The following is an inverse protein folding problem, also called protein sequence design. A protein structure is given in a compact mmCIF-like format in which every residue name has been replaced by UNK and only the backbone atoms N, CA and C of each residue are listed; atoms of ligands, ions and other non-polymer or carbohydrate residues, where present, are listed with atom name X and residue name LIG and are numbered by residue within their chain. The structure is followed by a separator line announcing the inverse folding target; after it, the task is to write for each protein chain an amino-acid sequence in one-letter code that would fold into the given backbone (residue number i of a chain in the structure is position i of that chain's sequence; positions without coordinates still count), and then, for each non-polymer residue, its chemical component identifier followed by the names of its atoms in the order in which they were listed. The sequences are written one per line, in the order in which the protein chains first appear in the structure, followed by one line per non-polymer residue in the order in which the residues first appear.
data_IF_442387156316
#
_entry.id   IF_442387156316
#
_cell.length_a   1.000
_cell.length_b   1.000
_cell.length_c   1.000
_cell.angle_alpha   90.00
_cell.angle_beta   90.00
_cell.angle_gamma   90.00
#
_symmetry.space_group_name_H-M   'P 1'
#
loop_
_entity.id
_entity.type
_entity.pdbx_description
1 polymer ?
#
# COMPACT_ATOMS: atom_id res chain seq x y z
N UNK A 1 -42.59 12.47 -66.96
CA UNK A 1 -43.59 12.40 -65.61
C UNK A 1 -42.38 13.25 -64.11
N UNK A 2 -43.31 14.09 -63.75
CA UNK A 2 -42.43 15.77 -63.22
C UNK A 2 -41.91 14.90 -61.84
N UNK A 3 -40.72 15.45 -62.14
CA UNK A 3 -39.34 15.53 -60.91
C UNK A 3 -39.99 16.63 -59.84
N UNK A 4 -40.48 16.32 -59.11
CA UNK A 4 -40.91 17.42 -57.94
C UNK A 4 -40.18 18.62 -58.12
N UNK A 5 -40.09 20.20 -58.69
CA UNK A 5 -39.92 20.90 -57.82
C UNK A 5 -39.55 21.34 -56.52
N UNK A 6 -40.44 21.00 -55.73
CA UNK A 6 -40.55 21.22 -54.53
C UNK A 6 -39.34 19.92 -54.22
N UNK A 7 -38.79 18.60 -54.61
CA UNK A 7 -37.71 18.37 -54.14
C UNK A 7 -36.13 18.99 -53.96
N UNK A 8 -36.26 19.63 -54.96
CA UNK A 8 -35.00 20.53 -55.65
C UNK A 8 -34.79 21.78 -54.46
N UNK A 9 -36.19 22.54 -54.08
CA UNK A 9 -35.84 23.23 -53.29
C UNK A 9 -35.99 22.58 -51.68
N UNK A 10 -36.22 21.41 -50.84
CA UNK A 10 -36.05 21.47 -50.03
C UNK A 10 -34.59 20.33 -49.92
N UNK A 11 -33.78 20.34 -50.81
CA UNK A 11 -32.69 19.75 -50.88
C UNK A 11 -31.71 21.29 -50.90
N UNK A 12 -32.10 22.64 -51.20
CA UNK A 12 -31.52 23.56 -50.93
C UNK A 12 -31.50 24.08 -50.11
N UNK A 13 -32.59 24.06 -49.08
CA UNK A 13 -32.91 24.56 -47.52
C UNK A 13 -32.33 23.85 -46.39
N UNK A 14 -31.76 22.26 -46.58
CA UNK A 14 -31.08 21.64 -46.04
C UNK A 14 -29.67 21.66 -45.82
N UNK A 15 -29.30 22.54 -46.72
CA UNK A 15 -27.84 22.89 -46.74
C UNK A 15 -27.43 24.26 -46.22
N UNK A 16 -28.22 25.09 -45.91
CA UNK A 16 -27.65 26.56 -45.31
C UNK A 16 -27.61 25.93 -43.70
N UNK A 17 -28.15 24.90 -43.43
CA UNK A 17 -28.32 24.99 -41.26
C UNK A 17 -26.95 24.31 -40.63
N UNK A 18 -25.70 23.83 -41.47
CA UNK A 18 -24.52 23.99 -40.76
C UNK A 18 -23.57 25.18 -40.82
N UNK A 19 -23.95 26.00 -41.18
CA UNK A 19 -22.96 27.64 -40.81
C UNK A 19 -22.99 28.30 -39.59
N UNK A 20 -23.01 27.63 -37.89
CA UNK A 20 -22.62 27.78 -37.10
C UNK A 20 -21.86 27.05 -36.03
N UNK A 21 -20.90 26.24 -36.62
CA UNK A 21 -19.48 26.62 -35.68
C UNK A 21 -19.22 27.49 -35.75
N UNK A 22 -18.86 28.59 -34.72
CA UNK A 22 -17.56 29.40 -34.68
C UNK A 22 -16.54 28.33 -34.01
N UNK A 23 -15.89 28.63 -35.74
CA UNK A 23 -14.24 28.55 -35.19
C UNK A 23 -13.84 28.78 -33.73
N UNK A 24 -13.70 28.46 -32.55
CA UNK A 24 -12.70 28.94 -31.74
C UNK A 24 -11.67 29.46 -32.28
N UNK A 25 -11.33 30.53 -31.99
CA UNK A 25 -10.23 31.42 -32.81
C UNK A 25 -9.45 30.62 -32.43
N UNK A 26 -8.47 29.69 -33.25
CA UNK A 26 -7.09 29.50 -33.11
C UNK A 26 -6.77 30.54 -33.24
N UNK A 27 -6.43 30.75 -32.37
CA UNK A 27 -5.21 31.97 -31.79
C UNK A 27 -4.18 31.37 -31.95
N UNK A 28 -3.55 32.02 -33.39
CA UNK A 28 -2.19 31.58 -33.97
C UNK A 28 -1.35 31.97 -32.77
N UNK A 29 -0.27 30.82 -32.36
CA UNK A 29 0.84 30.89 -31.81
C UNK A 29 1.10 32.14 -31.74
N UNK A 30 0.96 33.11 -30.72
CA UNK A 30 1.72 34.43 -31.03
C UNK A 30 2.98 33.87 -30.71
N UNK A 31 3.57 34.03 -32.02
CA UNK A 31 5.10 33.72 -32.32
C UNK A 31 5.52 35.30 -31.48
N UNK A 32 6.00 35.10 -30.21
CA UNK A 32 6.30 36.70 -29.79
C UNK A 32 7.62 35.73 -29.53
N UNK A 33 8.70 36.59 -30.29
CA UNK A 33 10.34 36.75 -29.79
C UNK A 33 10.83 37.03 -28.35
N UNK A 34 9.87 37.82 -27.88
CA UNK A 34 10.27 38.92 -26.76
C UNK A 34 9.88 37.91 -25.17
N UNK A 35 10.63 37.66 -24.48
CA UNK A 35 10.94 36.64 -23.68
C UNK A 35 10.02 37.36 -22.30
N UNK A 36 9.49 36.79 -21.93
CA UNK A 36 8.70 37.48 -20.48
C UNK A 36 9.45 38.36 -19.52
N UNK A 37 8.82 39.52 -18.50
CA UNK A 37 9.53 40.01 -17.52
C UNK A 37 9.91 39.15 -16.45
N UNK A 38 11.20 39.68 -15.66
CA UNK A 38 11.35 38.60 -14.52
C UNK A 38 9.86 38.33 -13.83
N UNK A 39 10.13 37.39 -13.10
CA UNK A 39 8.89 37.65 -11.29
C UNK A 39 9.59 38.10 -10.68
N UNK A 40 9.21 38.91 -9.78
CA UNK A 40 9.28 39.88 -8.63
C UNK A 40 8.77 39.10 -7.43
N UNK A 41 9.30 40.20 -6.09
CA UNK A 41 8.53 40.30 -4.76
C UNK A 41 8.63 38.56 -4.36
N UNK A 42 9.84 38.03 -4.47
CA UNK A 42 10.17 36.32 -4.19
C UNK A 42 10.05 36.06 -2.75
N UNK A 43 9.78 35.23 -2.46
CA UNK A 43 9.42 34.64 -0.56
C UNK A 43 9.36 33.24 -0.36
N UNK A 44 10.41 33.14 0.28
CA UNK A 44 10.52 31.55 0.54
C UNK A 44 9.80 31.15 1.91
N UNK A 45 9.23 30.20 1.94
CA UNK A 45 8.95 29.32 3.22
C UNK A 45 9.16 27.89 3.07
N UNK A 46 10.77 27.86 4.13
CA UNK A 46 11.61 26.43 4.66
C UNK A 46 10.72 25.37 4.64
N UNK A 47 10.36 24.61 4.29
CA UNK A 47 9.62 22.48 4.89
C UNK A 47 10.78 21.88 4.98
N UNK A 48 10.25 20.58 5.47
CA UNK A 48 10.91 19.76 6.16
C UNK A 48 11.20 19.13 4.19
N UNK A 49 12.92 19.20 4.04
CA UNK A 49 13.40 18.64 2.72
C UNK A 49 12.72 19.34 1.41
N UNK A 50 11.97 20.60 1.77
CA UNK A 50 11.61 21.29 0.76
C UNK A 50 11.53 22.73 0.83
N UNK A 51 11.05 23.31 0.12
CA UNK A 51 10.98 24.92 -0.03
C UNK A 51 9.83 25.16 -0.62
N UNK A 52 8.83 25.92 -0.08
CA UNK A 52 7.86 26.76 -1.02
C UNK A 52 8.24 28.32 -1.93
N UNK A 53 8.60 28.43 -2.84
CA UNK A 53 8.40 30.06 -3.47
C UNK A 53 7.49 30.69 -3.79
N UNK A 54 6.89 31.54 -3.30
CA UNK A 54 5.73 32.36 -3.48
C UNK A 54 6.43 33.97 -4.59
N UNK A 55 5.56 34.67 -5.94
CA UNK A 55 6.25 35.49 -6.40
C UNK A 55 5.09 35.98 -6.96
N UNK A 56 5.23 37.27 -7.28
CA UNK A 56 4.71 38.25 -8.61
C UNK A 56 4.94 37.84 -9.97
N UNK A 57 3.93 37.20 -10.96
CA UNK A 57 3.59 37.40 -11.92
C UNK A 57 4.16 38.44 -13.00
N UNK A 58 4.85 38.69 -13.90
CA UNK A 58 5.57 39.61 -14.53
C UNK A 58 3.74 39.54 -15.69
N UNK A 59 3.40 40.79 -15.81
CA UNK A 59 2.58 41.22 -16.38
C UNK A 59 2.01 41.09 -18.26
N UNK A 60 3.16 40.53 -18.93
CA UNK A 60 3.48 39.83 -20.09
C UNK A 60 1.86 39.17 -20.47
N UNK A 61 1.19 39.36 -21.63
CA UNK A 61 0.00 38.62 -22.33
C UNK A 61 0.46 37.69 -22.19
N UNK A 62 1.27 36.76 -22.73
CA UNK A 62 1.45 35.30 -23.47
C UNK A 62 2.56 34.67 -22.50
N UNK A 63 2.51 35.36 -21.08
CA UNK A 63 2.86 34.32 -20.38
C UNK A 63 1.96 33.32 -20.24
N UNK A 64 3.03 32.15 -20.25
CA UNK A 64 2.29 30.57 -19.73
C UNK A 64 2.60 30.11 -18.77
N UNK A 65 3.74 29.74 -18.20
CA UNK A 65 4.05 29.23 -16.47
C UNK A 65 5.81 29.93 -16.00
N UNK A 66 5.58 29.88 -15.01
CA UNK A 66 7.08 30.14 -14.54
C UNK A 66 7.85 28.84 -14.16
N UNK A 67 9.04 28.86 -14.33
CA UNK A 67 9.86 27.46 -13.64
C UNK A 67 10.47 27.48 -12.79
N UNK A 68 11.01 26.40 -11.78
CA UNK A 68 12.01 26.43 -10.99
C UNK A 68 12.89 25.43 -11.45
N UNK A 69 14.06 25.67 -11.56
CA UNK A 69 15.40 24.74 -11.99
C UNK A 69 16.44 24.42 -10.32
N UNK A 70 16.72 23.07 -10.17
CA UNK A 70 17.30 23.26 -9.10
C UNK A 70 18.48 21.73 -9.42
N UNK A 71 19.54 21.60 -8.26
CA UNK A 71 20.22 20.47 -8.57
C UNK A 71 20.12 19.58 -7.22
N UNK A 72 19.75 18.24 -7.21
CA UNK A 72 19.86 17.41 -6.20
C UNK A 72 21.12 17.26 -5.43
N UNK A 73 21.17 16.75 -4.02
CA UNK A 73 22.43 15.68 -3.96
C UNK A 73 22.86 14.81 -4.50
N UNK A 74 21.75 14.13 -5.46
CA UNK A 74 22.31 13.35 -6.66
C UNK A 74 23.30 13.65 -7.39
N UNK A 75 22.82 14.88 -8.10
CA UNK A 75 23.50 15.34 -9.19
C UNK A 75 22.00 15.45 -10.01
N UNK A 76 21.15 14.96 -10.24
CA UNK A 76 19.74 15.30 -10.78
C UNK A 76 19.10 16.78 -10.31
N UNK A 77 19.32 17.13 -12.00
CA UNK A 77 18.70 18.77 -12.45
C UNK A 77 16.99 18.14 -12.05
N UNK A 78 16.80 19.25 -11.59
CA UNK A 78 15.09 19.20 -11.04
C UNK A 78 14.06 20.22 -11.69
N UNK A 79 13.64 20.24 -12.13
CA UNK A 79 12.58 21.27 -13.27
C UNK A 79 10.93 21.20 -12.60
N UNK A 80 10.49 22.76 -11.93
CA UNK A 80 9.12 22.47 -11.12
C UNK A 80 8.41 23.90 -12.39
N UNK A 81 7.11 23.63 -12.71
CA UNK A 81 6.30 24.50 -13.24
C UNK A 81 5.28 24.76 -12.43
N UNK A 82 4.74 25.77 -12.31
CA UNK A 82 3.48 26.37 -11.99
C UNK A 82 3.01 27.35 -13.60
N UNK A 83 1.44 26.97 -13.89
CA UNK A 83 1.20 27.69 -14.68
C UNK A 83 0.73 29.34 -14.47
N UNK A 84 0.68 30.20 -15.35
CA UNK A 84 0.43 31.81 -15.08
C UNK A 84 -0.38 31.59 -14.09
N UNK A 85 -1.87 30.95 -13.56
CA UNK A 85 -2.77 30.86 -13.15
C UNK A 85 -2.58 31.11 -11.79
N UNK A 86 -1.30 30.72 -11.54
CA UNK A 86 -0.50 30.60 -10.06
C UNK A 86 0.71 31.30 -9.69
N UNK A 87 1.61 31.16 -8.43
CA UNK A 87 1.93 32.36 -8.00
C UNK A 87 3.06 31.93 -7.23
N UNK A 88 2.88 30.52 -7.08
CA UNK A 88 3.66 29.48 -6.43
C UNK A 88 4.07 28.36 -6.76
N UNK A 89 5.74 27.67 -6.38
CA UNK A 89 6.42 26.41 -6.62
C UNK A 89 6.83 25.73 -5.41
N UNK A 90 6.43 24.55 -5.22
CA UNK A 90 7.73 23.92 -4.44
C UNK A 90 8.21 22.97 -4.91
N UNK A 91 9.55 23.30 -4.58
CA UNK A 91 10.79 22.70 -4.57
C UNK A 91 10.96 21.52 -3.34
N UNK A 92 11.21 19.94 -4.20
CA UNK A 92 11.35 19.15 -2.95
C UNK A 92 12.93 18.66 -3.07
N UNK A 93 13.08 17.28 -2.35
CA UNK A 93 13.96 16.28 -2.04
C UNK A 93 15.37 16.89 -2.28
N UNK A 94 15.25 17.67 -0.86
CA UNK A 94 16.69 18.23 -0.35
C UNK A 94 16.84 17.25 0.75
N UNK A 95 18.45 17.29 0.86
CA UNK A 95 18.70 15.96 1.96
C UNK A 95 18.92 16.47 2.97
N UNK A 96 19.48 17.72 2.98
CA UNK A 96 20.39 18.51 3.89
C UNK A 96 19.78 19.81 4.31
N UNK A 97 19.93 20.86 5.37
CA UNK A 97 19.27 21.95 5.68
C UNK A 97 20.49 23.63 5.33
N UNK A 98 21.59 23.18 4.11
CA UNK A 98 22.72 23.69 3.87
C UNK A 98 21.58 24.88 3.24
N UNK A 99 22.30 26.16 2.33
CA UNK A 99 21.51 26.98 1.55
C UNK A 99 21.66 26.43 0.29
N UNK A 100 20.54 26.20 -0.73
CA UNK A 100 20.25 26.13 -1.60
C UNK A 100 20.17 26.74 -2.78
N UNK A 101 20.77 26.77 -3.94
CA UNK A 101 20.39 28.31 -5.32
C UNK A 101 19.36 27.50 -6.27
N UNK A 102 18.20 27.84 -6.41
CA UNK A 102 16.90 27.86 -7.26
C UNK A 102 16.81 29.39 -8.05
N UNK A 103 17.04 28.86 -9.37
CA UNK A 103 16.49 29.79 -10.52
C UNK A 103 15.07 29.62 -11.35
N UNK A 104 14.72 30.69 -10.94
CA UNK A 104 13.36 30.98 -11.05
C UNK A 104 13.45 31.86 -12.65
N UNK A 105 12.71 30.85 -13.75
CA UNK A 105 12.29 31.94 -15.12
C UNK A 105 10.83 31.60 -14.88
N UNK A 106 10.35 33.15 -15.47
CA UNK A 106 8.77 32.97 -16.58
C UNK A 106 8.90 32.70 -17.79
N UNK A 107 7.88 32.16 -18.36
CA UNK A 107 8.01 31.37 -19.18
C UNK A 107 6.72 31.63 -20.05
N UNK A 108 7.04 32.25 -21.81
CA UNK A 108 5.92 32.41 -22.29
C UNK A 108 5.05 31.79 -23.52
N UNK A 109 3.92 31.66 -24.11
CA UNK A 109 3.82 30.54 -25.08
C UNK A 109 4.24 30.24 -25.86
N UNK A 110 5.19 30.90 -26.07
CA UNK A 110 6.29 30.86 -27.46
C UNK A 110 7.28 29.99 -26.40
N UNK A 111 7.29 29.41 -25.50
CA UNK A 111 8.28 28.90 -24.74
C UNK A 111 9.89 29.45 -24.69
N UNK A 112 10.13 31.12 -25.02
CA UNK A 112 10.97 31.75 -24.74
C UNK A 112 11.24 31.81 -22.94
N UNK A 113 12.27 31.85 -22.46
CA UNK A 113 12.58 32.11 -20.73
C UNK A 113 12.99 33.80 -20.60
N UNK A 114 12.51 34.15 -19.60
CA UNK A 114 13.21 35.43 -19.19
C UNK A 114 14.60 35.44 -19.00
N UNK A 115 15.43 36.21 -18.48
CA UNK A 115 16.53 36.06 -17.42
C UNK A 115 16.18 35.41 -16.21
N UNK A 116 17.00 34.76 -15.48
CA UNK A 116 17.02 33.73 -14.66
C UNK A 116 16.96 35.06 -13.05
N UNK A 117 15.89 34.84 -12.35
CA UNK A 117 15.97 35.33 -10.83
C UNK A 117 16.84 34.38 -9.64
N UNK A 118 17.98 33.74 -9.27
CA UNK A 118 18.44 33.38 -8.32
C UNK A 118 18.20 33.42 -6.79
N UNK A 119 16.99 32.58 -6.37
CA UNK A 119 16.98 32.62 -5.18
C UNK A 119 17.15 31.48 -4.01
N UNK A 120 17.88 32.09 -2.54
CA UNK A 120 18.54 30.66 -2.18
C UNK A 120 17.40 30.34 -1.00
N UNK A 121 17.22 28.97 -1.31
CA UNK A 121 16.27 28.29 -0.28
C UNK A 121 17.12 27.65 0.86
N UNK A 122 16.75 27.41 2.58
CA UNK A 122 17.02 26.62 2.88
C UNK A 122 16.04 25.61 4.08
N UNK A 123 16.46 24.55 3.38
CA UNK A 123 15.53 23.33 3.82
C UNK A 123 15.32 23.12 5.24
N UNK A 124 14.15 22.65 5.82
CA UNK A 124 14.00 21.66 7.11
C UNK A 124 15.02 20.66 6.54
N UNK A 125 15.13 19.88 7.82
CA UNK A 125 15.49 18.54 7.86
C UNK A 125 14.61 17.60 6.97
N UNK A 126 15.23 17.00 6.14
CA UNK A 126 13.98 16.06 5.75
C UNK A 126 13.45 14.65 6.69
N UNK A 127 12.48 14.58 6.35
CA UNK A 127 11.16 13.69 7.23
C UNK A 127 12.09 12.24 7.58
N UNK A 128 12.89 11.88 6.52
CA UNK A 128 13.41 10.52 6.87
C UNK A 128 14.92 10.39 8.07
N UNK A 129 14.95 11.63 8.35
CA UNK A 129 15.84 11.40 9.43
C UNK A 129 14.87 11.06 11.00
N UNK A 130 13.76 11.76 11.11
CA UNK A 130 12.28 11.14 12.14
C UNK A 130 12.37 9.76 11.98
N UNK A 131 11.97 9.62 10.66
CA UNK A 131 11.82 8.20 10.95
C UNK A 131 13.48 7.04 11.51
N UNK A 132 14.50 7.43 10.69
CA UNK A 132 15.85 7.03 10.93
C UNK A 132 15.86 6.62 12.43
N UNK A 133 15.48 7.95 13.50
CA UNK A 133 15.82 8.09 14.92
C UNK A 133 14.78 7.43 15.67
N UNK A 134 13.57 7.02 15.33
CA UNK A 134 12.55 5.98 15.73
C UNK A 134 12.69 4.40 15.52
N UNK A 135 13.47 4.15 14.26
CA UNK A 135 13.55 3.08 14.01
C UNK A 135 14.70 2.10 15.20
N UNK A 136 13.40 0.82 15.05
CA UNK A 136 13.79 -0.56 15.74
C UNK A 136 13.66 -1.61 15.58
N UNK A 137 14.93 -2.19 15.70
CA UNK A 137 15.15 -3.66 14.79
C UNK A 137 15.15 -4.90 15.87
N UNK A 138 14.18 -6.07 15.60
CA UNK A 138 14.58 -7.10 17.31
C UNK A 138 14.10 -8.47 16.49
N UNK A 139 14.39 -9.37 17.16
CA UNK A 139 14.19 -10.64 16.62
C UNK A 139 12.86 -10.89 16.41
N UNK A 140 12.34 -11.41 15.14
CA UNK A 140 11.50 -12.40 15.49
C UNK A 140 11.20 -13.85 14.49
N UNK A 141 9.76 -14.19 14.29
CA UNK A 141 9.90 -15.25 13.80
C UNK A 141 10.52 -15.14 12.36
N UNK A 142 10.94 -16.37 11.70
CA UNK A 142 11.64 -16.09 10.63
C UNK A 142 12.05 -15.11 10.41
N UNK A 143 12.59 -14.45 11.00
CA UNK A 143 13.22 -13.07 10.50
C UNK A 143 13.43 -11.86 11.87
N UNK A 144 13.21 -10.63 11.55
CA UNK A 144 13.59 -9.25 12.30
C UNK A 144 12.18 -8.51 11.55
N UNK A 145 12.03 -8.24 13.34
CA UNK A 145 10.53 -7.09 13.11
C UNK A 145 11.10 -6.04 13.22
N UNK A 146 10.73 -4.55 12.02
CA UNK A 146 11.51 -3.46 12.20
C UNK A 146 9.62 -1.99 12.50
N UNK A 147 10.36 -1.47 13.36
CA UNK A 147 9.48 -0.36 13.36
C UNK A 147 9.91 0.84 13.73
N UNK A 148 9.15 1.84 13.15
CA UNK A 148 9.60 3.16 13.37
C UNK A 148 8.41 4.18 12.93
N UNK A 149 8.37 5.39 13.41
CA UNK A 149 7.43 6.41 12.90
C UNK A 149 7.70 7.27 11.83
N UNK A 150 6.41 7.84 10.41
CA UNK A 150 6.89 8.50 9.89
C UNK A 150 5.59 9.27 9.58
N UNK A 151 5.98 9.77 10.62
CA UNK A 151 4.78 11.65 10.88
C UNK A 151 4.41 11.90 10.04
N UNK A 152 5.55 12.37 8.77
CA UNK A 152 4.68 13.50 7.83
C UNK A 152 4.15 12.18 6.66
N UNK A 153 3.45 11.26 6.87
CA UNK A 153 3.12 10.15 5.88
C UNK A 153 3.66 10.10 4.20
N UNK A 154 5.17 10.41 4.36
CA UNK A 154 5.52 10.80 2.97
C UNK A 154 6.34 9.22 2.39
N UNK A 155 5.87 9.16 1.20
CA UNK A 155 6.51 8.01 0.99
C UNK A 155 8.14 7.41 0.91
N UNK A 156 8.51 6.48 1.77
CA UNK A 156 9.82 5.99 2.16
C UNK A 156 9.87 4.78 1.76
N UNK A 157 11.06 4.54 1.65
CA UNK A 157 11.78 2.93 1.60
C UNK A 157 12.61 2.58 2.96
N UNK A 158 12.13 1.64 3.83
CA UNK A 158 13.34 0.88 4.47
C UNK A 158 13.81 0.26 3.88
N UNK A 159 15.47 0.00 3.76
CA UNK A 159 15.96 -1.26 3.28
C UNK A 159 16.52 -1.61 4.30
N UNK A 160 16.56 -3.52 4.29
CA UNK A 160 17.62 -3.83 4.98
C UNK A 160 18.66 -4.47 4.27
N UNK A 161 19.58 -4.65 4.59
CA UNK A 161 20.73 -5.35 4.33
C UNK A 161 21.28 -6.54 5.06
N UNK A 162 21.52 -7.70 4.62
CA UNK A 162 22.40 -8.49 5.64
C UNK A 162 23.82 -8.93 5.96
N UNK A 163 24.62 -8.82 6.27
CA UNK A 163 25.48 -9.63 6.35
C UNK A 163 25.94 -10.67 5.57
N UNK A 164 26.79 -11.29 4.86
CA UNK A 164 27.09 -12.46 4.20
C UNK A 164 28.68 -12.12 3.80
N UNK A 165 29.02 -13.12 4.59
CA UNK A 165 30.70 -13.49 4.44
C UNK A 165 31.03 -11.75 4.42
N UNK A 166 31.18 -10.88 5.54
CA UNK A 166 31.22 -9.58 5.25
C UNK A 166 31.13 -8.94 3.58
N UNK A 167 30.35 -9.37 3.09
CA UNK A 167 29.75 -8.56 2.16
C UNK A 167 27.69 -7.95 2.87
N UNK A 168 27.84 -6.83 2.65
CA UNK A 168 26.39 -6.22 2.81
C UNK A 168 25.46 -6.75 1.65
N UNK A 169 24.99 -7.88 1.69
CA UNK A 169 23.30 -8.26 0.48
C UNK A 169 22.18 -8.04 0.90
N UNK A 170 21.28 -7.23 -0.64
CA UNK A 170 19.86 -6.85 0.31
C UNK A 170 19.10 -8.23 0.62
N UNK A 171 18.21 -7.42 1.43
CA UNK A 171 17.34 -8.73 1.71
C UNK A 171 16.58 -8.91 0.80
N UNK A 172 15.63 -10.21 0.76
CA UNK A 172 14.99 -9.86 -0.27
C UNK A 172 14.07 -9.18 0.00
N UNK A 173 13.46 -8.49 0.90
CA UNK A 173 12.11 -7.89 0.99
C UNK A 173 12.51 -6.51 1.48
N UNK A 174 12.63 -5.38 1.19
CA UNK A 174 12.31 -3.65 1.52
C UNK A 174 11.02 -3.11 2.33
N UNK A 175 11.27 -2.33 2.81
CA UNK A 175 9.12 -1.52 3.30
C UNK A 175 9.81 -0.75 2.64
N UNK A 176 8.45 -0.96 1.33
CA UNK A 176 7.81 0.52 1.10
C UNK A 176 6.28 0.75 1.54
N UNK A 177 6.27 2.37 2.22
CA UNK A 177 5.01 2.62 2.73
C UNK A 177 5.21 4.01 2.71
N UNK A 178 4.26 4.66 2.78
CA UNK A 178 3.67 5.89 3.35
C UNK A 178 2.78 6.11 4.80
N UNK A 179 3.12 5.17 5.57
CA UNK A 179 1.98 4.18 6.43
C UNK A 179 2.89 5.32 7.78
N UNK A 180 1.87 5.99 8.50
CA UNK A 180 1.97 6.92 9.37
C UNK A 180 3.23 6.01 10.80
N UNK A 181 2.94 4.72 10.86
CA UNK A 181 3.16 3.95 11.87
C UNK A 181 3.86 2.93 10.99
N UNK A 182 5.45 2.45 11.04
CA UNK A 182 5.43 0.95 10.39
C UNK A 182 6.24 0.09 11.38
N UNK A 183 5.63 -0.95 10.84
CA UNK A 183 5.62 -1.82 12.11
C UNK A 183 5.74 -3.37 10.96
N UNK A 184 6.50 -4.04 10.60
CA UNK A 184 6.42 -4.80 9.23
C UNK A 184 7.98 -6.28 10.16
N UNK A 185 7.64 -7.69 9.53
CA UNK A 185 8.45 -8.95 9.81
C UNK A 185 9.26 -8.75 8.21
N UNK A 186 10.14 -8.62 8.46
CA UNK A 186 11.14 -9.50 7.23
C UNK A 186 11.54 -10.63 7.30
N UNK A 187 11.52 -11.48 6.64
CA UNK A 187 11.73 -13.31 6.92
C UNK A 187 12.53 -13.61 5.90
N UNK A 188 12.77 -14.30 5.53
CA UNK A 188 13.62 -15.27 5.20
C UNK A 188 14.84 -15.90 5.75
N UNK A 189 14.95 -15.46 7.38
CA UNK A 189 16.52 -15.35 7.65
C UNK A 189 16.44 -16.74 8.56
N UNK A 190 17.58 -18.06 8.58
CA UNK A 190 17.93 -18.69 9.38
C UNK A 190 17.60 -18.29 10.87
N UNK A 191 17.85 -19.48 11.63
CA UNK A 191 17.68 -18.62 13.15
C UNK A 191 18.89 -18.88 13.98
N UNK A 192 20.05 -17.95 13.51
CA UNK A 192 21.71 -17.78 13.89
C UNK A 192 21.61 -16.26 13.83
N UNK A 193 22.74 -15.62 14.73
CA UNK A 193 23.20 -14.62 14.42
C UNK A 193 23.51 -14.30 13.37
N UNK A 194 23.20 -12.76 13.19
CA UNK A 194 23.42 -12.22 11.75
C UNK A 194 23.45 -10.80 12.01
N UNK A 195 24.20 -10.03 10.86
CA UNK A 195 24.46 -8.51 11.20
C UNK A 195 23.48 -8.51 10.44
N UNK A 196 22.66 -6.99 10.54
CA UNK A 196 22.34 -6.21 9.85
C UNK A 196 21.84 -4.89 9.77
N UNK A 197 22.07 -4.65 8.59
CA UNK A 197 22.35 -2.86 8.36
C UNK A 197 20.93 -2.13 7.67
N UNK A 198 20.80 -1.62 8.20
CA UNK A 198 18.78 -1.22 8.13
C UNK A 198 18.96 0.77 7.67
N UNK A 199 18.50 0.80 6.74
CA UNK A 199 18.58 2.42 6.31
C UNK A 199 17.57 3.01 5.81
N UNK A 200 16.92 4.23 5.98
CA UNK A 200 15.58 4.78 5.51
C UNK A 200 16.34 5.66 4.38
N UNK A 201 14.91 5.19 3.09
CA UNK A 201 15.61 6.25 1.57
C UNK A 201 13.81 7.03 1.07
N UNK A 202 13.78 8.21 1.16
CA UNK A 202 12.94 8.97 0.23
C UNK A 202 13.15 8.27 -1.18
N UNK A 203 12.14 9.01 -1.73
CA UNK A 203 12.01 8.77 -3.59
C UNK A 203 12.74 9.75 -4.50
N UNK A 204 13.72 10.99 -3.30
CA UNK A 204 14.68 11.15 -4.12
C UNK A 204 16.04 10.82 -4.25
N UNK A 205 16.43 9.70 -3.37
CA UNK A 205 17.05 8.81 -3.03
C UNK A 205 18.52 9.42 -2.41
N UNK A 206 17.42 10.67 -1.32
CA UNK A 206 18.24 10.90 -0.38
C UNK A 206 18.24 9.49 0.98
N UNK A 207 19.51 9.00 1.62
CA UNK A 207 19.71 7.96 2.53
C UNK A 207 19.79 8.43 3.61
N UNK A 208 19.70 7.95 4.84
CA UNK A 208 20.25 8.64 5.82
C UNK A 208 21.33 7.77 6.44
N UNK A 209 21.61 7.72 7.78
CA UNK A 209 22.63 6.97 7.88
C UNK A 209 22.42 5.41 8.15
N UNK A 210 22.74 4.61 8.86
CA UNK A 210 23.04 3.08 8.76
C UNK A 210 22.74 2.20 9.93
N UNK A 211 21.61 1.69 10.75
CA UNK A 211 21.58 0.90 11.93
C UNK A 211 22.35 0.01 11.79
N UNK A 212 23.38 -0.60 12.13
CA UNK A 212 23.67 -1.71 12.17
C UNK A 212 23.96 -2.61 13.62
N UNK A 213 23.01 -3.45 13.34
CA UNK A 213 22.42 -4.30 14.66
C UNK A 213 22.91 -5.96 14.34
N UNK A 214 23.36 -6.76 15.49
CA UNK A 214 23.66 -8.25 15.27
C UNK A 214 22.00 -8.83 16.58
N UNK A 215 21.41 -8.92 15.03
CA UNK A 215 20.30 -10.31 15.44
C UNK A 215 19.90 -11.75 15.45
N UNK A 216 19.19 -12.46 16.23
CA UNK A 216 18.87 -13.73 16.00
C UNK A 216 17.66 -14.04 16.21
N UNK A 217 17.20 -14.42 14.53
CA UNK A 217 15.93 -14.79 13.99
C UNK A 217 15.04 -16.18 14.83
N UNK A 218 13.78 -15.86 15.03
CA UNK A 218 13.67 -17.26 15.73
C UNK A 218 13.33 -18.36 14.77
N UNK A 219 13.09 -19.41 15.34
CA UNK A 219 12.97 -20.67 14.17
C UNK A 219 11.54 -20.16 14.03
N UNK A 220 11.17 -20.73 12.06
CA UNK A 220 9.44 -20.76 12.16
C UNK A 220 9.92 -21.78 10.87
N UNK A 221 8.77 -22.41 10.80
CA UNK A 221 8.57 -23.54 10.27
C UNK A 221 7.02 -23.26 9.47
N UNK A 222 6.61 -23.73 8.25
CA UNK A 222 4.97 -24.23 8.11
C UNK A 222 4.56 -25.05 8.45
N UNK A 223 3.12 -25.55 9.78
CA UNK A 223 3.18 -26.62 10.19
C UNK A 223 2.65 -27.35 9.04
N UNK A 224 2.82 -28.87 8.69
CA UNK A 224 2.72 -29.79 7.95
C UNK A 224 0.70 -29.97 7.38
N UNK A 225 0.32 -29.43 6.58
CA UNK A 225 -0.98 -29.03 6.09
C UNK A 225 -1.55 -31.00 6.49
N UNK A 226 -0.70 -31.60 6.11
CA UNK A 226 -1.30 -33.44 6.29
C UNK A 226 -1.67 -33.61 7.45
N UNK A 227 -1.43 -32.97 8.81
CA UNK A 227 -1.64 -33.05 9.85
C UNK A 227 -3.24 -32.15 10.25
N UNK A 228 -4.14 -31.58 9.85
CA UNK A 228 -4.59 -31.02 9.97
C UNK A 228 -5.63 -31.33 9.94
N UNK A 229 -6.73 -31.41 11.03
CA UNK A 229 -8.05 -31.78 10.86
C UNK A 229 -9.30 -30.93 11.48
N UNK A 230 -9.91 -31.43 10.95
CA UNK A 230 -11.31 -30.33 11.13
C UNK A 230 -11.66 -30.99 12.57
N UNK A 231 -12.31 -29.88 13.57
CA UNK A 231 -12.96 -30.15 14.77
C UNK A 231 -14.52 -29.40 15.03
N UNK A 232 -15.14 -30.72 15.34
CA UNK A 232 -16.76 -29.67 15.25
C UNK A 232 -17.15 -29.99 16.79
N UNK A 233 -16.89 -28.90 17.22
CA UNK A 233 -17.54 -28.38 18.66
C UNK A 233 -18.91 -27.95 18.93
N UNK A 234 -19.73 -28.27 19.92
CA UNK A 234 -20.90 -28.12 19.90
C UNK A 234 -21.65 -26.43 19.68
N UNK A 235 -20.95 -25.59 19.39
CA UNK A 235 -20.73 -24.20 19.29
C UNK A 235 -20.01 -23.19 17.73
N UNK A 236 -19.56 -24.52 17.45
CA UNK A 236 -18.95 -23.92 16.18
C UNK A 236 -19.62 -23.56 15.09
N UNK A 237 -19.48 -22.86 14.13
CA UNK A 237 -20.41 -22.88 12.69
C UNK A 237 -20.79 -23.87 11.79
N UNK A 238 -21.61 -24.67 11.81
CA UNK A 238 -22.01 -25.51 10.49
C UNK A 238 -21.59 -24.72 9.21
N UNK A 239 -21.51 -25.73 8.64
CA UNK A 239 -21.24 -25.08 6.76
C UNK A 239 -22.23 -24.98 5.77
N UNK A 240 -22.11 -24.49 5.39
CA UNK A 240 -23.18 -23.84 4.39
C UNK A 240 -24.12 -25.00 3.21
N UNK A 241 -22.60 -26.11 2.88
CA UNK A 241 -22.93 -27.05 1.89
C UNK A 241 -21.75 -27.94 2.53
N UNK A 242 -22.70 -29.49 2.02
CA UNK A 242 -21.12 -30.32 2.12
C UNK A 242 -20.26 -30.39 1.39
N UNK A 243 -19.91 -29.41 0.56
CA UNK A 243 -18.58 -29.54 0.05
C UNK A 243 -18.03 -29.00 -0.01
N UNK A 244 -18.53 -27.55 1.21
CA UNK A 244 -17.85 -26.94 1.33
C UNK A 244 -17.17 -26.90 2.55
N UNK A 245 -16.60 -28.17 3.19
CA UNK A 245 -16.63 -28.89 4.87
C UNK A 245 -15.06 -28.03 5.13
N UNK A 246 -15.00 -27.79 6.77
CA UNK A 246 -13.53 -27.17 6.90
C UNK A 246 -12.02 -27.38 6.38
N UNK A 247 -12.15 -28.91 5.99
CA UNK A 247 -10.93 -29.57 5.18
C UNK A 247 -10.76 -29.07 4.53
N UNK A 248 -11.09 -27.96 3.20
CA UNK A 248 -11.44 -27.31 1.69
C UNK A 248 -9.92 -26.12 2.60
N UNK A 249 -10.08 -25.50 3.82
CA UNK A 249 -9.27 -25.09 4.25
C UNK A 249 -8.06 -25.18 4.08
N UNK A 250 -7.42 -26.44 3.30
CA UNK A 250 -6.07 -26.67 3.45
C UNK A 250 -5.92 -28.31 2.79
N UNK A 251 -6.74 -27.66 1.89
CA UNK A 251 -7.15 -29.03 0.70
C UNK A 251 -5.95 -28.65 -0.97
N UNK A 252 -5.48 -27.60 -0.51
CA UNK A 252 -4.42 -27.13 -1.47
C UNK A 252 -4.62 -26.43 -3.18
N UNK A 253 -6.53 -26.28 -2.63
CA UNK A 253 -7.06 -25.30 -3.71
C UNK A 253 -7.40 -24.04 -2.79
N UNK A 254 -6.72 -22.60 -3.43
CA UNK A 254 -6.82 -21.53 -3.11
C UNK A 254 -7.70 -20.78 -4.02
N UNK A 255 -8.67 -21.44 -5.26
CA UNK A 255 -9.24 -20.63 -6.35
C UNK A 255 -10.55 -21.32 -6.84
N UNK A 256 -11.00 -22.42 -6.51
CA UNK A 256 -11.92 -23.20 -6.85
C UNK A 256 -13.81 -23.42 -6.54
N UNK A 257 -14.48 -22.83 -6.58
CA UNK A 257 -15.75 -23.25 -6.19
C UNK A 257 -15.84 -24.52 -6.15
N UNK A 258 -16.69 -25.62 -5.68
CA UNK A 258 -16.64 -25.38 -3.86
C UNK A 258 -15.84 -26.09 -3.05
N UNK A 259 -14.57 -25.79 -3.55
CA UNK A 259 -13.45 -26.18 -2.63
C UNK A 259 -13.30 -25.16 -1.68
N UNK A 260 -14.23 -24.10 -0.94
CA UNK A 260 -13.61 -23.52 0.20
C UNK A 260 -14.63 -23.76 1.52
N UNK A 261 -13.94 -23.06 2.48
CA UNK A 261 -15.23 -23.41 3.40
C UNK A 261 -15.54 -22.25 3.52
N UNK A 262 -16.97 -22.83 3.89
CA UNK A 262 -18.21 -21.83 3.96
C UNK A 262 -19.06 -21.81 5.00
N UNK A 263 -19.05 -21.19 5.73
CA UNK A 263 -19.95 -21.15 6.85
C UNK A 263 -21.45 -20.57 7.14
N UNK A 264 -22.36 -21.12 7.60
CA UNK A 264 -23.77 -21.03 7.28
C UNK A 264 -23.72 -19.24 6.80
N UNK A 265 -25.17 -19.30 6.29
CA UNK A 265 -24.82 -17.66 5.38
C UNK A 265 -25.93 -16.94 6.32
N UNK A 266 -26.89 -17.80 7.09
CA UNK A 266 -28.33 -17.22 7.58
C UNK A 266 -27.81 -16.83 8.87
N UNK A 267 -27.11 -17.36 9.66
CA UNK A 267 -26.79 -16.88 10.98
C UNK A 267 -25.82 -15.79 11.44
N UNK A 268 -26.72 -15.19 12.38
CA UNK A 268 -26.49 -13.48 12.32
C UNK A 268 -25.61 -13.31 13.54
N UNK A 269 -24.47 -12.46 13.81
CA UNK A 269 -23.76 -12.32 14.85
C UNK A 269 -22.61 -13.40 15.02
N UNK A 270 -21.21 -13.49 15.72
CA UNK A 270 -20.07 -13.54 15.37
C UNK A 270 -19.95 -15.02 15.38
N UNK A 271 -19.14 -16.28 14.14
CA UNK A 271 -19.22 -17.82 13.94
C UNK A 271 -17.33 -17.81 14.01
N UNK A 272 -17.63 -19.28 14.53
CA UNK A 272 -16.42 -20.03 14.55
C UNK A 272 -15.99 -20.73 14.09
N UNK A 273 -14.65 -21.33 13.63
CA UNK A 273 -14.87 -22.80 13.16
C UNK A 273 -13.38 -23.24 14.29
N UNK A 274 -13.33 -24.37 14.15
CA UNK A 274 -12.13 -25.15 15.22
C UNK A 274 -11.45 -25.95 14.12
N UNK A 275 -10.16 -26.32 14.30
CA UNK A 275 -9.37 -27.21 13.39
C UNK A 275 -8.20 -27.41 14.48
N UNK A 276 -7.56 -28.71 14.50
CA UNK A 276 -6.27 -29.19 15.26
C UNK A 276 -5.42 -29.05 14.24
N UNK A 277 -4.14 -28.44 14.16
CA UNK A 277 -2.55 -28.72 13.66
C UNK A 277 -1.70 -29.63 13.56
N UNK A 278 -2.08 -30.56 14.60
CA UNK A 278 -2.15 -32.01 14.84
C UNK A 278 -0.24 -31.98 15.49
N UNK A 279 -0.23 -30.72 15.67
CA UNK A 279 1.04 -30.96 17.17
C UNK A 279 1.04 -29.71 18.05
N UNK A 280 1.18 -29.67 19.37
CA UNK A 280 2.12 -28.60 20.07
C UNK A 280 2.81 -27.71 19.79
N UNK A 281 2.54 -26.05 19.58
CA UNK A 281 4.10 -25.47 18.98
C UNK A 281 3.17 -24.33 19.21
N UNK A 282 4.81 -23.39 19.12
CA UNK A 282 4.32 -21.68 19.42
C UNK A 282 4.38 -21.13 17.85
N UNK A 283 3.01 -21.01 18.28
CA UNK A 283 2.50 -20.38 17.09
C UNK A 283 3.05 -19.02 16.39
N UNK A 284 3.17 -18.43 15.20
CA UNK A 284 4.12 -17.73 14.88
C UNK A 284 3.06 -16.68 14.07
N UNK A 285 2.47 -17.57 13.07
CA UNK A 285 1.33 -16.56 12.19
C UNK A 285 0.05 -17.53 11.41
N UNK A 286 -0.68 -17.14 11.25
CA UNK A 286 -1.44 -17.63 10.01
C UNK A 286 -1.64 -16.74 8.80
N UNK A 287 -1.45 -17.74 7.87
CA UNK A 287 -1.62 -16.89 6.48
C UNK A 287 -3.59 -17.62 5.86
N UNK A 288 -3.94 -16.69 5.68
CA UNK A 288 -5.22 -16.90 4.82
C UNK A 288 -5.22 -16.47 3.68
N UNK A 289 -5.99 -17.32 3.10
CA UNK A 289 -6.48 -17.03 1.30
C UNK A 289 -7.72 -16.79 1.63
N UNK A 290 -8.24 -15.87 1.47
CA UNK A 290 -9.98 -15.75 1.16
C UNK A 290 -10.22 -16.27 -0.25
N UNK A 291 -11.60 -16.51 0.03
CA UNK A 291 -11.96 -17.00 -1.75
C UNK A 291 -12.20 -15.42 -2.20
N UNK A 292 -11.33 -15.78 -3.50
CA UNK A 292 -12.16 -14.61 -4.89
C UNK A 292 -12.70 -15.14 -5.40
N UNK A 293 -13.90 -14.23 -5.37
CA UNK A 293 -15.29 -14.34 -5.42
C UNK A 293 -15.43 -13.80 -7.23
N UNK A 294 -16.29 -14.60 -8.11
CA UNK A 294 -16.14 -14.86 -9.31
C UNK A 294 -17.46 -13.08 -9.48
N UNK A 295 -16.93 -12.53 -10.11
CA UNK A 295 -18.11 -11.03 -10.24
C UNK A 295 -18.01 -11.09 -11.72
N UNK A 296 -18.81 -9.78 -12.01
CA UNK A 296 -18.51 -9.04 -13.48
C UNK A 296 -17.50 -8.47 -13.97
N UNK A 297 -16.53 -8.21 -13.14
CA UNK A 297 -15.30 -7.51 -13.15
C UNK A 297 -14.03 -8.80 -12.77
N UNK A 298 -14.46 -9.85 -13.06
CA UNK A 298 -13.42 -10.66 -12.98
C UNK A 298 -13.11 -11.03 -11.00
N UNK A 299 -12.29 -11.96 -10.83
CA UNK A 299 -12.22 -12.72 -9.60
C UNK A 299 -11.75 -11.18 -8.34
N UNK A 300 -12.25 -11.40 -7.43
CA UNK A 300 -12.50 -10.36 -6.20
C UNK A 300 -12.01 -10.74 -4.76
N UNK A 301 -11.04 -9.93 -4.22
CA UNK A 301 -11.22 -10.51 -2.83
C UNK A 301 -11.53 -8.94 -2.19
N UNK A 302 -11.48 -9.41 -0.77
CA UNK A 302 -12.10 -8.39 0.11
C UNK A 302 -13.61 -8.18 -0.32
N UNK A 303 -14.48 -9.26 -0.57
CA UNK A 303 -15.75 -9.42 -0.89
C UNK A 303 -16.69 -10.61 -0.20
N UNK A 304 -17.92 -10.30 0.17
CA UNK A 304 -18.57 -11.11 0.17
C UNK A 304 -18.39 -11.79 1.67
N UNK A 305 -17.90 -13.12 1.64
CA UNK A 305 -18.03 -13.74 3.06
C UNK A 305 -16.14 -14.10 3.64
N UNK A 306 -15.73 -12.95 2.67
CA UNK A 306 -13.92 -12.85 3.23
C UNK A 306 -14.15 -12.53 4.40
N UNK A 307 -12.96 -12.70 4.95
CA UNK A 307 -12.96 -12.07 6.80
C UNK A 307 -12.03 -10.75 6.75
N UNK A 308 -13.02 -10.21 7.97
CA UNK A 308 -12.30 -8.83 7.81
C UNK A 308 -11.89 -8.58 9.23
N UNK A 309 -13.13 -8.14 10.18
CA UNK A 309 -12.90 -8.31 11.87
C UNK A 309 -12.76 -9.40 12.20
N UNK A 310 -12.15 -10.35 12.52
CA UNK A 310 -11.96 -11.61 13.15
C UNK A 310 -10.49 -11.56 14.31
N UNK A 311 -11.05 -12.83 14.80
CA UNK A 311 -9.81 -13.53 16.02
C UNK A 311 -9.51 -14.39 15.64
N UNK A 312 -8.19 -14.86 16.36
CA UNK A 312 -7.69 -16.18 16.55
C UNK A 312 -7.31 -16.40 17.75
N UNK A 313 -7.62 -17.59 18.20
CA UNK A 313 -7.55 -18.50 19.27
C UNK A 313 -7.30 -20.04 19.48
N UNK A 314 -6.55 -20.33 20.11
CA UNK A 314 -5.65 -21.58 20.60
C UNK A 314 -6.01 -21.88 21.39
N UNK A 315 -5.38 -23.22 22.01
CA UNK A 315 -5.62 -24.16 23.06
C UNK A 315 -4.56 -25.42 22.51
N UNK A 316 -4.41 -26.10 24.34
CA UNK A 316 -3.63 -27.14 23.98
C UNK A 316 -4.79 -28.34 24.40
N UNK A 317 -5.89 -28.25 24.76
CA UNK A 317 -6.67 -29.03 25.08
C UNK A 317 -8.47 -28.23 24.99
N UNK A 318 -8.75 -28.46 24.07
CA UNK A 318 -10.29 -27.70 24.26
C UNK A 318 -11.39 -28.32 24.70
N UNK A 319 -12.20 -27.89 25.10
CA UNK A 319 -13.51 -28.43 26.38
C UNK A 319 -14.08 -29.22 25.08
N UNK A 320 -14.54 -30.09 25.12
CA UNK A 320 -15.32 -31.06 24.25
C UNK A 320 -17.34 -30.65 24.08
N UNK A 321 -17.04 -29.35 25.21
CA UNK A 321 -18.47 -28.93 24.63
C UNK A 321 -18.83 -27.90 24.21
N UNK A 322 -17.40 -27.14 23.53
CA UNK A 322 -17.45 -26.20 22.93
C UNK A 322 -17.53 -24.97 23.79
N UNK A 323 -17.66 -25.07 24.99
CA UNK A 323 -16.89 -23.48 25.22
C UNK A 323 -15.73 -23.18 25.38
N UNK A 324 -15.61 -21.61 25.85
CA UNK A 324 -14.36 -20.96 25.49
C UNK A 324 -13.38 -21.30 26.51
N UNK A 325 -14.18 -21.94 27.45
CA UNK A 325 -12.43 -22.57 28.26
C UNK A 325 -11.17 -22.88 27.82
N UNK A 326 -10.47 -22.60 28.31
CA UNK A 326 -9.08 -22.95 27.97
C UNK A 326 -8.49 -22.63 26.41
N UNK A 327 -9.13 -21.72 26.04
CA UNK A 327 -8.85 -20.71 24.62
C UNK A 327 -8.15 -19.68 25.34
N UNK A 328 -6.80 -19.11 24.65
CA UNK A 328 -6.44 -18.04 25.05
C UNK A 328 -6.17 -17.24 23.44
N UNK A 329 -6.83 -16.11 23.09
CA UNK A 329 -6.72 -15.23 22.13
C UNK A 329 -5.08 -14.95 22.01
N UNK A 330 -5.16 -15.52 20.68
CA UNK A 330 -3.21 -15.19 20.03
C UNK A 330 -3.65 -13.56 18.98
N UNK A 331 -4.57 -13.20 18.67
CA UNK A 331 -4.78 -12.11 18.33
C UNK A 331 -6.15 -11.70 17.44
N UNK A 332 -6.19 -10.16 17.66
CA UNK A 332 -7.37 -9.48 16.73
C UNK A 332 -6.73 -8.86 15.64
N UNK A 333 -7.58 -9.43 14.33
CA UNK A 333 -7.22 -8.62 12.96
C UNK A 333 -8.56 -7.92 12.18
N UNK A 334 -7.95 -7.43 11.31
CA UNK A 334 -8.14 -6.46 10.27
C UNK A 334 -7.83 -7.15 8.90
N UNK A 335 -8.63 -7.69 7.88
CA UNK A 335 -8.01 -7.65 6.49
C UNK A 335 -8.13 -6.16 6.25
N UNK A 336 -7.31 -5.66 5.56
CA UNK A 336 -7.29 -4.23 5.39
C UNK A 336 -6.73 -4.55 4.05
N UNK A 337 -7.84 -3.63 3.15
CA UNK A 337 -7.09 -3.32 1.51
C UNK A 337 -5.43 -2.62 1.55
N UNK A 338 -4.62 -2.43 0.71
CA UNK A 338 -3.63 -1.06 0.98
C UNK A 338 -4.46 0.26 0.46
N UNK A 339 -5.55 -0.23 -0.90
CA UNK A 339 -6.05 1.48 -0.97
C UNK A 339 -7.10 1.88 -0.19
N UNK A 340 -7.81 1.18 0.76
CA UNK A 340 -8.64 2.00 1.66
C UNK A 340 -10.22 1.69 0.77
N UNK A 341 -10.13 1.15 -0.32
CA UNK A 341 -11.58 1.02 -1.33
C UNK A 341 -12.85 0.51 -0.65
N UNK A 342 -13.52 0.66 -0.82
CA UNK A 342 -15.04 0.14 -0.68
C UNK A 342 -15.21 -0.91 -1.03
N UNK A 343 -16.21 -2.10 -0.49
CA UNK A 343 -16.65 -3.83 -1.02
C UNK A 343 -16.76 -3.33 -2.67
N UNK A 344 -16.41 -3.97 -3.49
CA UNK A 344 -17.12 -4.24 -5.02
C UNK A 344 -15.94 -3.70 -5.78
N UNK A 345 -14.90 -3.21 -4.80
CA UNK A 345 -13.76 -2.06 -5.49
C UNK A 345 -12.55 -3.31 -5.02
N UNK A 346 -11.43 -3.02 -6.22
CA UNK A 346 -10.01 -3.64 -5.92
C UNK A 346 -9.00 -2.79 -6.81
N UNK A 347 -7.75 -2.32 -6.63
CA UNK A 347 -6.79 -2.04 -7.05
C UNK A 347 -5.95 -3.48 -7.47
N UNK A 348 -5.04 -3.26 -7.82
CA UNK A 348 -3.92 -4.40 -9.05
C UNK A 348 -3.40 -4.75 -7.33
N UNK A 349 -2.40 -4.15 -7.10
CA UNK A 349 -1.81 -4.26 -5.34
C UNK A 349 -2.90 -4.52 -4.21
N UNK A 350 -4.38 -4.21 -4.01
CA UNK A 350 -4.83 -5.31 -3.16
C UNK A 350 -5.16 -6.70 -3.43
N UNK A 351 -5.24 -6.68 -5.15
CA UNK A 351 -5.52 -8.04 -5.43
C UNK A 351 -4.16 -8.98 -5.60
N UNK A 352 -3.31 -8.12 -5.90
CA UNK A 352 -1.78 -9.20 -5.82
C UNK A 352 -1.22 -9.53 -4.28
N UNK A 353 -1.93 -8.03 -3.78
CA UNK A 353 -1.28 -9.00 -1.75
C UNK A 353 -2.38 -10.15 -1.32
N UNK A 354 -3.91 -9.89 -1.89
CA UNK A 354 -4.47 -10.85 -1.11
C UNK A 354 -4.43 -12.20 -1.87
N UNK A 355 -3.84 -12.10 -3.28
CA UNK A 355 -3.54 -13.84 -4.00
C UNK A 355 -2.22 -14.30 -3.67
N UNK A 356 -1.48 -13.44 -3.15
CA UNK A 356 -0.21 -13.88 -1.98
C UNK A 356 -0.68 -14.50 -0.16
N UNK A 357 -1.74 -14.37 -0.45
CA UNK A 357 -1.80 -14.76 1.09
C UNK A 357 -1.73 -13.34 1.82
N UNK A 358 -2.62 -13.53 3.28
CA UNK A 358 -2.66 -12.70 4.05
C UNK A 358 -2.39 -12.96 5.04
N UNK A 359 -1.27 -12.44 5.76
CA UNK A 359 -0.59 -13.13 7.12
C UNK A 359 -0.79 -12.27 8.11
N UNK A 360 -1.70 -13.18 9.20
CA UNK A 360 -1.29 -12.41 10.32
C UNK A 360 -0.86 -13.09 11.76
N UNK A 361 0.49 -12.13 12.15
CA UNK A 361 1.33 -12.28 13.10
C UNK A 361 0.44 -12.69 14.41
N UNK A 362 1.04 -13.78 15.06
CA UNK A 362 0.57 -13.75 16.66
C UNK A 362 1.35 -13.19 17.56
N UNK A 363 1.28 -12.84 18.77
CA UNK A 363 1.94 -12.30 19.46
C UNK A 363 3.26 -13.23 20.24
N UNK A 364 4.42 -12.67 20.12
CA UNK A 364 5.26 -13.69 20.74
C UNK A 364 5.50 -13.81 22.00
N UNK A 365 4.65 -13.40 22.65
CA UNK A 365 4.54 -14.06 24.31
C UNK A 365 3.64 -15.39 24.56
N UNK A 366 2.46 -15.22 23.52
CA UNK A 366 1.14 -16.03 23.21
C UNK A 366 1.57 -17.58 23.51
N UNK A 367 1.04 -18.44 24.33
CA UNK A 367 1.46 -19.39 24.63
C UNK A 367 1.60 -20.67 23.60
N UNK A 368 2.15 -22.01 24.34
CA UNK A 368 2.27 -22.71 22.46
C UNK A 368 0.88 -23.49 23.00
N UNK A 369 0.01 -24.00 21.93
CA UNK A 369 -1.12 -24.22 21.42
C UNK A 369 -1.39 -25.55 20.49
N UNK A 370 -2.19 -26.18 20.19
CA UNK A 370 -2.12 -27.00 19.17
C UNK A 370 -3.58 -27.21 17.94
N UNK A 371 -4.11 -26.69 18.64
CA UNK A 371 -5.47 -26.41 18.35
C UNK A 371 -6.23 -24.53 17.85
N UNK A 372 -6.62 -24.20 16.80
CA UNK A 372 -6.62 -23.08 16.78
C UNK A 372 -8.59 -22.83 16.21
N UNK A 373 -8.84 -21.69 16.79
CA UNK A 373 -10.08 -21.49 16.52
C UNK A 373 -9.99 -19.89 15.57
N UNK A 374 -10.88 -19.94 14.53
CA UNK A 374 -11.03 -18.32 13.89
C UNK A 374 -12.42 -18.40 14.18
N UNK A 375 -12.57 -16.92 14.42
CA UNK A 375 -13.99 -16.18 14.97
C UNK A 375 -13.86 -14.71 14.81
N UNK A 376 -15.04 -14.91 13.43
CA UNK A 376 -15.53 -14.00 12.38
C UNK A 376 -16.36 -12.92 12.89
N UNK A 377 -15.98 -11.85 13.87
CA UNK A 377 -16.63 -10.75 13.97
C UNK A 377 -17.37 -10.22 12.87
N UNK A 378 -16.94 -10.11 11.91
CA UNK A 378 -17.33 -9.26 10.39
C UNK A 378 -16.97 -9.62 9.24
N UNK A 379 -17.35 -9.80 8.08
CA UNK A 379 -16.75 -10.25 6.93
C UNK A 379 -16.95 -9.21 5.89
N UNK A 380 -16.41 -8.89 4.27
CA UNK A 380 -16.31 -7.98 4.07
C UNK A 380 -17.93 -6.82 3.20
N UNK A 381 -18.99 -8.04 3.59
CA UNK A 381 -20.28 -7.92 3.42
C UNK A 381 -20.81 -7.20 4.49
N UNK A 382 -20.43 -7.13 5.95
CA UNK A 382 -20.99 -7.03 6.77
C UNK A 382 -21.66 -7.87 7.69
N UNK A 383 -21.36 -9.29 7.69
CA UNK A 383 -22.21 -10.14 7.84
C UNK A 383 -20.85 -10.86 9.09
N UNK A 384 -21.08 -12.38 9.27
CA UNK A 384 -20.22 -12.67 10.05
C UNK A 384 -19.85 -14.34 9.89
N UNK A 385 -19.91 -14.68 8.61
CA UNK A 385 -20.03 -15.79 7.75
C UNK A 385 -18.81 -15.31 7.26
N UNK A 386 -17.91 -16.77 7.12
CA UNK A 386 -16.56 -17.10 6.13
C UNK A 386 -16.65 -17.62 4.90
N UNK A 387 -15.48 -17.00 4.24
CA UNK A 387 -15.72 -17.61 2.62
C UNK A 387 -14.26 -18.21 2.58
N UNK A 388 -13.40 -19.41 3.38
CA UNK A 388 -12.00 -19.34 3.34
C UNK A 388 -11.39 -20.17 2.26
N UNK A 389 -10.70 -20.42 1.47
CA UNK A 389 -10.48 -21.31 0.16
C UNK A 389 -9.72 -21.61 1.00
N UNK A 390 -8.32 -21.16 1.35
CA UNK A 390 -6.78 -21.74 2.24
C UNK A 390 -6.44 -20.91 2.95
N UNK A 391 -6.06 -22.10 3.98
CA UNK A 391 -4.45 -21.51 5.23
C UNK A 391 -3.37 -21.97 5.09
N UNK A 392 -2.75 -21.28 5.73
CA UNK A 392 -1.47 -22.16 6.37
C UNK A 392 -0.78 -21.39 7.62
N UNK A 393 -0.73 -21.86 8.67
CA UNK A 393 -0.59 -22.06 10.09
C UNK A 393 1.06 -22.13 10.14
N UNK A 394 2.29 -21.07 10.59
CA UNK A 394 3.56 -21.20 11.15
C UNK A 394 3.62 -21.39 12.47
N UNK A 395 4.89 -21.62 13.03
CA UNK A 395 5.24 -21.90 14.24
C UNK A 395 6.88 -22.88 14.49
N UNK A 396 6.83 -22.81 15.47
CA UNK A 396 8.31 -23.24 15.83
C UNK A 396 7.59 -24.97 17.22
N UNK A 397 7.14 -25.78 16.17
CA UNK A 397 7.15 -27.00 17.18
C UNK A 397 8.43 -28.14 17.90
N UNK A 398 9.16 -27.50 17.74
CA UNK A 398 10.06 -27.63 18.83
C UNK A 398 10.09 -28.00 20.19
#
# INVERSE_FOLDING_TARGET
MNINRKLIQTIFLFCILFQNCKEEIQVAPVVNSTAPGQVSNVKVENLAGAARITYTLPKDQDLLYVKAVYQLKSGKEMEVKSSYYNNTLLVEGFADTNPHSIKLYAVNRSEISSAPIEVSVTPLENPIWNTFRSLEAIPAFGGIRITAENETEKNLTVMVMVDSLGEWVPSVDNIYTSAKQISRTIRGFAPNPKQFAITVRDKYMNFTDTLVTTLTPLFEQALPKSRYTAVTLPTDAKQQYTSTGLSKMWDGDNWNWPNISLTDVTVNGPQWVTFDTGKLAKMSRIVIWDYPEYTNSGRMYYYGGNVRFFEIWGSDNPPSDGSWNNWTRLGTFESKKPSGLPMGQQTDEDYQLANSGLSFDFDISAPKVRYLRIKTIKNWQGSSFMSIAELQVYGDPR
#
